data_IF_192648903701
#
_entry.id   IF_192648903701
#
_cell.length_a   1.000
_cell.length_b   1.000
_cell.length_c   1.000
_cell.angle_alpha   90.00
_cell.angle_beta   90.00
_cell.angle_gamma   90.00
#
_symmetry.space_group_name_H-M   'P 1'
#
loop_
_entity.id
_entity.type
_entity.pdbx_description
1 polymer ?
#
# COMPACT_ATOMS: atom_id res chain seq x y z
N UNK A 1 -0.37 20.00 -2.60
CA UNK A 1 -1.04 18.91 -3.53
C UNK A 1 -1.00 19.23 -4.77
N UNK A 2 -1.02 20.42 -5.47
CA UNK A 2 -0.84 20.94 -6.94
C UNK A 2 0.22 19.96 -7.58
N UNK A 3 1.61 19.75 -6.69
CA UNK A 3 2.89 18.96 -7.23
C UNK A 3 2.52 17.02 -7.71
N UNK A 4 1.50 16.78 -6.75
CA UNK A 4 1.22 15.24 -6.47
C UNK A 4 0.24 15.13 -8.02
N UNK A 5 -0.72 15.95 -8.07
CA UNK A 5 -0.94 15.92 -9.39
C UNK A 5 -0.68 16.08 -10.83
N UNK A 6 0.43 17.03 -10.28
CA UNK A 6 1.33 17.59 -11.67
C UNK A 6 2.24 15.96 -12.34
N UNK A 7 2.83 15.63 -10.71
CA UNK A 7 3.74 14.17 -11.35
C UNK A 7 3.19 13.20 -11.07
N UNK A 8 1.81 13.08 -10.65
CA UNK A 8 0.85 11.20 -10.82
C UNK A 8 1.66 10.32 -11.60
N UNK A 9 1.43 11.05 -12.82
CA UNK A 9 1.95 9.50 -13.70
C UNK A 9 3.65 9.09 -13.56
N UNK A 10 4.45 9.77 -13.48
CA UNK A 10 5.90 9.73 -12.68
C UNK A 10 5.87 8.45 -11.19
N UNK A 11 4.80 8.95 -10.48
CA UNK A 11 4.55 8.42 -9.24
C UNK A 11 4.28 7.24 -9.47
N UNK A 12 3.18 6.87 -10.33
CA UNK A 12 2.39 5.88 -10.68
C UNK A 12 3.63 4.82 -11.06
N UNK A 13 4.30 4.88 -12.55
CA UNK A 13 5.20 4.56 -12.93
C UNK A 13 6.66 4.22 -11.99
N UNK A 14 6.97 4.87 -10.52
CA UNK A 14 8.14 4.69 -9.71
C UNK A 14 7.28 3.75 -9.00
N UNK A 15 5.87 4.07 -8.42
CA UNK A 15 5.90 2.99 -7.52
C UNK A 15 5.73 1.68 -8.37
N UNK A 16 5.17 1.29 -9.10
CA UNK A 16 5.02 -0.39 -9.81
C UNK A 16 6.68 -0.87 -10.01
N UNK A 17 7.72 0.21 -10.21
CA UNK A 17 9.15 -0.47 -10.00
C UNK A 17 9.92 -0.83 -9.05
N UNK A 18 9.20 0.36 -7.70
CA UNK A 18 9.54 -0.27 -6.69
C UNK A 18 8.63 -1.16 -5.74
N UNK A 19 7.75 -1.46 -5.60
CA UNK A 19 6.98 -2.96 -5.55
C UNK A 19 8.11 -3.98 -6.08
N UNK A 20 8.40 -3.83 -7.31
CA UNK A 20 8.62 -5.28 -7.99
C UNK A 20 10.20 -5.46 -6.98
N UNK A 21 11.05 -4.55 -6.92
CA UNK A 21 12.22 -4.15 -6.23
C UNK A 21 11.89 -4.84 -4.59
N UNK A 22 11.06 -4.20 -4.21
CA UNK A 22 10.28 -4.34 -2.77
C UNK A 22 9.92 -6.08 -2.88
N UNK A 23 9.75 -6.42 -4.15
CA UNK A 23 8.78 -8.07 -3.75
C UNK A 23 10.24 -8.74 -3.45
N UNK A 24 11.42 -8.21 -4.61
CA UNK A 24 12.79 -9.52 -4.57
C UNK A 24 13.08 -9.31 -2.86
N UNK A 25 12.56 -8.49 -1.71
CA UNK A 25 13.36 -9.26 -0.60
C UNK A 25 12.08 -9.48 0.55
N UNK A 26 11.01 -9.61 -0.41
CA UNK A 26 9.93 -10.73 0.57
C UNK A 26 10.82 -12.25 0.89
N UNK A 27 10.80 -12.17 2.09
CA UNK A 27 11.46 -13.46 2.73
C UNK A 27 13.06 -13.84 3.48
N UNK A 28 13.54 -12.47 2.64
CA UNK A 28 14.73 -11.85 2.99
C UNK A 28 14.46 -10.81 3.92
N UNK A 29 13.90 -9.60 4.19
CA UNK A 29 13.76 -9.01 5.27
C UNK A 29 12.23 -8.77 5.94
N UNK A 30 12.59 -9.12 7.41
CA UNK A 30 11.22 -9.94 7.99
C UNK A 30 9.85 -8.17 7.81
N UNK A 31 10.40 -7.33 7.76
CA UNK A 31 9.38 -6.16 7.61
C UNK A 31 9.23 -5.93 6.37
N UNK A 32 9.27 -6.28 5.35
CA UNK A 32 9.54 -6.44 4.09
C UNK A 32 8.39 -7.26 3.73
N UNK A 33 8.32 -8.88 4.40
CA UNK A 33 7.41 -9.57 4.04
C UNK A 33 6.49 -9.00 5.16
N UNK A 34 5.76 -8.17 6.08
CA UNK A 34 4.95 -8.16 7.00
C UNK A 34 3.79 -7.25 6.23
N UNK A 35 5.12 -6.53 5.90
CA UNK A 35 4.11 -4.75 4.60
C UNK A 35 3.55 -5.66 3.57
N UNK A 36 3.96 -6.79 3.08
CA UNK A 36 3.64 -7.48 1.26
C UNK A 36 2.08 -8.20 2.29
N UNK A 37 2.44 -8.91 3.32
CA UNK A 37 1.22 -9.84 4.12
C UNK A 37 0.27 -8.86 4.52
N UNK A 38 0.52 -7.93 4.83
CA UNK A 38 -1.00 -6.50 5.25
C UNK A 38 -1.37 -6.00 4.09
N UNK A 39 -0.46 -5.59 2.98
CA UNK A 39 -1.01 -4.78 1.88
C UNK A 39 -1.41 -6.27 1.33
N UNK A 40 -1.49 -7.23 0.91
CA UNK A 40 -2.37 -8.09 0.37
C UNK A 40 -3.64 -8.69 1.09
N UNK A 41 -3.75 -8.03 2.31
CA UNK A 41 -4.86 -9.17 3.08
C UNK A 41 -5.94 -7.73 3.21
N UNK A 42 -4.98 -6.32 3.02
CA UNK A 42 -5.69 -5.39 3.40
C UNK A 42 -6.71 -5.27 2.05
N UNK A 43 -5.85 -4.94 1.39
CA UNK A 43 -6.73 -4.67 -0.35
C UNK A 43 -6.61 -5.79 -0.88
N UNK A 44 -6.84 -6.87 -0.62
CA UNK A 44 -7.28 -7.82 -1.16
C UNK A 44 -6.89 -8.03 -2.53
N UNK A 45 -5.69 -8.15 -2.54
CA UNK A 45 -4.89 -8.59 -3.93
C UNK A 45 -3.85 -8.97 -4.02
N UNK A 46 -2.75 -9.95 -4.90
CA UNK A 46 -2.03 -10.64 -4.85
C UNK A 46 -0.81 -10.35 -6.12
N UNK A 47 0.41 -9.93 -5.68
CA UNK A 47 1.38 -9.75 -6.77
C UNK A 47 1.65 -8.70 -6.79
N UNK A 48 2.49 -8.00 -7.84
CA UNK A 48 2.39 -6.59 -8.07
C UNK A 48 1.35 -6.28 -9.42
N UNK A 49 1.37 -7.13 -10.45
CA UNK A 49 0.52 -7.12 -11.08
C UNK A 49 -0.44 -8.47 -10.93
N UNK A 50 -0.24 -9.47 -10.78
CA UNK A 50 -0.70 -10.48 -10.46
C UNK A 50 0.02 -11.76 -9.80
N UNK A 51 -0.68 -12.69 -9.13
CA UNK A 51 -0.37 -13.77 -8.34
C UNK A 51 0.68 -14.54 -8.79
N UNK A 52 0.94 -14.56 -10.38
CA UNK A 52 2.06 -14.97 -11.10
C UNK A 52 3.61 -14.38 -10.79
N UNK A 53 3.50 -13.17 -10.31
CA UNK A 53 4.72 -13.02 -9.91
C UNK A 53 5.40 -13.40 -8.60
N UNK A 54 4.75 -13.89 -8.06
CA UNK A 54 5.63 -15.07 -6.58
C UNK A 54 6.21 -16.35 -7.33
N UNK A 55 6.29 -16.44 -8.64
CA UNK A 55 7.15 -17.65 -9.31
C UNK A 55 6.45 -19.00 -8.35
N UNK A 56 5.11 -19.57 -8.38
CA UNK A 56 4.56 -20.37 -7.70
C UNK A 56 4.60 -20.70 -5.69
N UNK A 57 5.66 -19.22 -5.07
CA UNK A 57 5.10 -19.43 -3.75
C UNK A 57 5.06 -18.56 -3.50
N UNK A 58 3.38 -18.83 -3.86
CA UNK A 58 2.73 -17.61 -3.39
C UNK A 58 2.19 -17.44 -1.58
N UNK A 59 2.13 -16.75 -1.13
CA UNK A 59 2.26 -16.01 0.25
C UNK A 59 0.74 -16.36 0.89
N UNK A 60 0.53 -16.94 2.36
CA UNK A 60 -1.07 -17.43 2.75
C UNK A 60 -1.86 -15.84 2.57
N UNK A 61 -1.20 -14.69 2.61
CA UNK A 61 -1.65 -13.80 2.76
C UNK A 61 -2.46 -13.40 1.76
N UNK A 62 -2.06 -13.63 0.29
CA UNK A 62 -3.26 -13.94 -0.92
C UNK A 62 -3.96 -14.72 -1.13
N UNK A 63 -4.07 -15.94 -0.42
CA UNK A 63 -5.14 -16.70 0.24
C UNK A 63 -6.26 -16.10 0.16
N UNK A 64 -7.90 -16.34 -0.10
CA UNK A 64 -8.89 -15.97 0.30
C UNK A 64 -9.47 -16.32 1.66
N UNK A 65 -10.12 -15.65 2.50
CA UNK A 65 -10.39 -16.54 3.52
C UNK A 65 -11.95 -17.30 3.04
N UNK A 66 -12.24 -18.58 3.95
CA UNK A 66 -13.27 -19.02 3.92
C UNK A 66 -14.48 -18.74 4.74
N UNK A 67 -15.58 -18.91 4.64
CA UNK A 67 -16.69 -18.29 5.95
C UNK A 67 -16.68 -18.52 7.17
N UNK A 68 -15.40 -19.53 7.71
CA UNK A 68 -14.60 -19.10 9.09
C UNK A 68 -13.75 -18.85 9.36
N UNK A 69 -13.32 -18.06 8.58
CA UNK A 69 -12.13 -17.09 8.55
C UNK A 69 -10.24 -17.94 8.37
N UNK A 70 -10.71 -19.15 7.78
CA UNK A 70 -9.64 -19.96 7.56
C UNK A 70 -8.75 -19.69 6.39
N UNK A 71 -7.78 -19.48 6.19
CA UNK A 71 -6.99 -19.52 4.35
C UNK A 71 -7.37 -20.72 3.83
N UNK A 72 -7.73 -20.95 2.32
CA UNK A 72 -8.36 -21.55 1.72
C UNK A 72 -6.99 -21.91 1.12
N UNK A 73 -6.42 -23.41 0.32
CA UNK A 73 -5.41 -23.64 0.57
C UNK A 73 -5.03 -23.33 -1.41
N UNK A 74 -4.56 -21.82 -1.14
CA UNK A 74 -4.43 -21.39 -2.18
C UNK A 74 -2.96 -22.00 -3.24
N UNK A 75 -1.69 -22.45 -2.44
CA UNK A 75 -0.77 -23.03 -3.27
C UNK A 75 -0.83 -24.67 -3.69
N UNK A 76 -1.70 -25.36 -3.17
CA UNK A 76 -2.22 -26.70 -3.73
C UNK A 76 -3.13 -26.28 -5.11
N UNK A 77 -3.96 -25.36 -5.11
CA UNK A 77 -5.28 -25.00 -6.14
C UNK A 77 -5.16 -23.54 -6.27
N UNK A 78 -4.55 -23.39 -6.91
CA UNK A 78 -4.44 -21.59 -7.63
C UNK A 78 -5.86 -21.17 -8.77
N UNK A 79 -6.69 -21.55 -8.10
CA UNK A 79 -7.60 -21.17 -8.70
C UNK A 79 -8.25 -19.56 -8.68
N UNK A 80 -9.79 -18.95 -8.94
CA UNK A 80 -9.89 -17.18 -8.91
C UNK A 80 -10.80 -17.84 -7.93
N UNK A 81 -11.18 -18.74 -7.37
CA UNK A 81 -11.53 -18.85 -5.75
C UNK A 81 -11.30 -19.26 -4.44
N UNK A 82 -9.51 -19.21 -4.77
CA UNK A 82 -8.81 -19.67 -3.85
C UNK A 82 -7.89 -18.15 -3.71
N UNK A 83 -7.47 -17.66 -4.93
CA UNK A 83 -6.77 -16.24 -4.50
C UNK A 83 -7.10 -15.12 -5.04
N UNK A 84 -7.14 -13.73 -4.52
CA UNK A 84 -6.69 -12.87 -4.80
C UNK A 84 -6.29 -12.81 -6.40
N UNK A 85 -7.00 -12.11 -7.59
CA UNK A 85 -6.19 -12.13 -8.55
C UNK A 85 -6.03 -10.67 -9.14
N UNK A 86 -6.43 -9.78 -8.60
CA UNK A 86 -6.19 -8.12 -8.61
C UNK A 86 -4.54 -7.71 -8.14
N UNK A 87 -4.03 -7.00 -8.56
CA UNK A 87 -2.47 -7.23 -8.32
C UNK A 87 -2.30 -5.73 -7.50
N UNK A 88 -1.44 -5.80 -6.82
CA UNK A 88 -1.55 -5.25 -5.34
C UNK A 88 -1.44 -3.29 -6.41
N UNK A 89 -0.65 -3.58 -7.29
CA UNK A 89 -0.09 -1.94 -7.93
C UNK A 89 -1.68 -1.73 -7.99
N UNK A 90 -2.86 -2.12 -8.82
CA UNK A 90 -3.78 -1.30 -8.95
C UNK A 90 -4.87 -1.13 -7.91
N UNK A 91 -4.49 -2.24 -7.03
CA UNK A 91 -5.50 -2.27 -5.94
C UNK A 91 -5.00 -1.07 -5.15
N UNK A 92 -3.55 -0.73 -5.11
CA UNK A 92 -3.23 0.56 -4.64
C UNK A 92 -3.76 2.04 -5.09
N UNK A 93 -3.54 1.87 -6.07
CA UNK A 93 -3.87 2.82 -6.91
C UNK A 93 -4.91 3.07 -6.87
N UNK A 94 -6.28 2.19 -7.04
CA UNK A 94 -7.58 2.51 -6.66
C UNK A 94 -7.83 2.65 -5.06
N UNK A 95 -7.38 2.55 -4.00
CA UNK A 95 -7.33 2.63 -2.63
C UNK A 95 -7.09 4.40 -2.46
N UNK A 96 -5.94 4.51 -3.27
CA UNK A 96 -5.32 6.12 -3.13
C UNK A 96 -6.39 6.94 -3.95
N UNK A 97 -7.13 6.41 -5.01
CA UNK A 97 -7.97 7.29 -5.35
C UNK A 97 -9.49 7.86 -4.50
N UNK A 98 -9.70 6.55 -4.20
CA UNK A 98 -11.13 6.51 -3.73
C UNK A 98 -11.08 6.73 -2.28
N UNK A 99 -9.84 7.14 -1.49
CA UNK A 99 -9.85 7.83 -0.38
C UNK A 99 -9.37 9.30 -0.56
N UNK A 100 -8.91 9.55 -1.72
CA UNK A 100 -8.30 11.15 -2.07
C UNK A 100 -8.79 12.59 -1.06
N UNK A 101 -10.05 12.02 -1.04
CA UNK A 101 -10.88 13.61 0.22
C UNK A 101 -10.47 12.93 0.89
N UNK A 102 -10.14 11.98 1.92
CA UNK A 102 -10.01 11.74 3.33
C UNK A 102 -8.74 12.23 3.73
N UNK A 103 -7.67 12.13 2.28
CA UNK A 103 -6.23 12.12 2.70
C UNK A 103 -5.71 13.76 2.46
N UNK A 104 -6.76 14.27 1.63
CA UNK A 104 -6.65 15.84 1.04
C UNK A 104 -6.88 16.65 2.78
N UNK A 105 -8.10 16.29 3.17
CA UNK A 105 -8.77 16.28 4.59
C UNK A 105 -7.82 16.96 5.78
N UNK A 106 -7.45 15.29 5.59
CA UNK A 106 -5.87 14.72 6.68
C UNK A 106 -4.86 15.86 6.84
N UNK A 107 -4.32 16.22 5.44
CA UNK A 107 -3.16 17.30 5.35
C UNK A 107 -3.56 17.99 5.55
N UNK A 108 -4.70 18.72 5.02
CA UNK A 108 -4.98 20.45 5.33
C UNK A 108 -5.43 20.57 7.24
N UNK A 109 -5.82 19.34 7.88
CA UNK A 109 -5.72 19.61 8.89
C UNK A 109 -4.00 19.58 9.77
N UNK A 110 -3.38 18.92 9.24
CA UNK A 110 -2.28 18.85 9.72
C UNK A 110 -1.57 20.09 9.79
N UNK A 111 -1.74 20.84 8.62
CA UNK A 111 -1.07 21.92 8.01
C UNK A 111 -1.87 23.33 8.99
N UNK A 112 -2.92 23.23 9.44
CA UNK A 112 -4.01 23.80 10.26
C UNK A 112 -3.11 24.34 12.11
N UNK A 113 -2.89 22.81 12.32
CA UNK A 113 -2.27 22.62 13.76
C UNK A 113 -0.56 22.77 13.45
N UNK A 114 0.31 22.29 12.40
CA UNK A 114 1.99 22.58 12.23
C UNK A 114 1.85 24.66 11.89
N UNK A 115 1.25 25.08 11.53
CA UNK A 115 1.46 26.47 11.04
C UNK A 115 1.65 27.04 11.73
N UNK A 116 0.27 27.28 12.91
CA UNK A 116 0.65 27.95 14.21
C UNK A 116 1.32 27.61 15.12
N UNK A 117 1.79 26.44 15.33
CA UNK A 117 2.46 26.15 15.99
C UNK A 117 3.96 26.22 16.17
N UNK A 118 4.55 26.40 14.55
CA UNK A 118 5.65 26.79 14.06
C UNK A 118 5.73 28.56 14.15
N UNK A 119 4.75 29.19 13.80
CA UNK A 119 4.54 30.77 14.20
C UNK A 119 4.82 30.83 15.60
N UNK A 120 4.17 30.21 16.83
CA UNK A 120 4.35 30.21 18.48
C UNK A 120 5.78 30.25 18.64
N UNK A 121 6.36 29.01 17.80
CA UNK A 121 7.56 28.55 18.51
C UNK A 121 8.58 29.23 17.80
N UNK A 122 8.71 29.84 16.85
CA UNK A 122 9.47 31.39 16.03
C UNK A 122 9.40 32.41 17.08
N UNK A 123 8.07 33.24 17.01
CA UNK A 123 8.11 34.14 18.24
C UNK A 123 8.46 34.38 19.95
N UNK A 124 8.67 32.84 20.40
CA UNK A 124 9.13 32.62 21.30
C UNK A 124 10.56 32.26 21.15
N UNK A 125 11.34 32.37 20.51
CA UNK A 125 12.70 31.97 20.24
C UNK A 125 13.12 33.73 19.96
N UNK A 126 12.30 34.10 18.84
CA UNK A 126 12.95 35.90 18.90
C UNK A 126 12.75 36.76 19.59
N UNK A 127 11.82 36.90 20.99
CA UNK A 127 11.24 36.83 21.71
C UNK A 127 12.27 37.14 23.20
N UNK A 128 12.96 36.11 23.42
CA UNK A 128 13.85 36.05 24.02
C UNK A 128 15.54 36.24 23.47
#
# INVERSE_FOLDING_TARGET
MVLGYAFRERILLGLQDQMYQSLDLYGRRRMTSVSWDMTQEDLRCCGVEDYRDWNDRIPDSCCMDDYGARKRPCQQLQTSLTIYRTGCYEATVKALRDNSLLLAGAVCLLLVVIIPATVMAYYMLTAL
#
